data_IF_752838004619
#
_entry.id   IF_752838004619
#
_cell.length_a   1.000
_cell.length_b   1.000
_cell.length_c   1.000
_cell.angle_alpha   90.00
_cell.angle_beta   90.00
_cell.angle_gamma   90.00
#
_symmetry.space_group_name_H-M   'P 1'
#
loop_
_entity.id
_entity.type
_entity.pdbx_description
1 polymer ?
#
# COMPACT_ATOMS: atom_id res chain seq x y z
N UNK A 1 -18.02 29.49 64.10
CA UNK A 1 -19.14 29.23 63.48
C UNK A 1 -18.21 29.01 62.13
N UNK A 2 -16.42 29.56 61.94
CA UNK A 2 -16.04 29.45 60.60
C UNK A 2 -15.24 28.11 60.09
N UNK A 3 -15.52 26.81 60.65
CA UNK A 3 -15.42 25.36 60.02
C UNK A 3 -16.32 24.93 58.99
N UNK A 4 -17.57 25.68 58.05
CA UNK A 4 -17.99 25.40 57.18
C UNK A 4 -17.85 26.33 56.05
N UNK A 5 -17.91 26.88 55.92
CA UNK A 5 -16.92 28.07 54.57
C UNK A 5 -15.92 27.18 54.24
N UNK A 6 -15.13 27.02 55.39
CA UNK A 6 -13.52 25.82 54.59
C UNK A 6 -13.80 24.75 54.07
N UNK A 7 -14.67 23.66 54.64
CA UNK A 7 -15.18 22.62 54.18
C UNK A 7 -16.04 22.63 52.55
N UNK A 8 -17.36 23.68 52.31
CA UNK A 8 -17.62 23.80 50.96
C UNK A 8 -16.51 24.39 50.07
N UNK A 9 -15.55 24.68 50.49
CA UNK A 9 -14.56 25.97 49.45
C UNK A 9 -13.75 24.54 48.76
N UNK A 10 -13.46 23.62 49.89
CA UNK A 10 -12.34 22.52 49.90
C UNK A 10 -13.43 21.65 49.12
N UNK A 11 -14.40 21.19 48.84
CA UNK A 11 -15.11 20.66 48.21
C UNK A 11 -15.81 20.81 46.56
N UNK A 12 -15.80 22.40 46.48
CA UNK A 12 -15.73 23.26 45.28
C UNK A 12 -14.60 23.02 44.20
N UNK A 13 -13.40 23.22 45.35
CA UNK A 13 -12.12 23.04 44.44
C UNK A 13 -11.78 21.72 44.15
N UNK A 14 -12.30 20.72 45.09
CA UNK A 14 -11.86 18.95 45.09
C UNK A 14 -12.86 18.41 43.36
N UNK A 15 -13.78 18.93 43.36
CA UNK A 15 -14.59 19.08 42.20
C UNK A 15 -14.73 19.51 41.01
N UNK A 16 -13.91 20.70 40.89
CA UNK A 16 -13.31 21.24 39.73
C UNK A 16 -12.04 20.84 39.42
N UNK A 17 -11.37 20.41 40.32
CA UNK A 17 -10.26 19.79 40.06
C UNK A 17 -10.32 18.08 39.42
N UNK A 18 -11.04 17.21 40.16
CA UNK A 18 -11.38 16.34 39.63
C UNK A 18 -12.26 15.75 38.13
N UNK A 19 -13.35 17.11 37.72
CA UNK A 19 -13.69 17.59 36.49
C UNK A 19 -12.93 17.52 35.70
N UNK A 20 -12.09 18.88 35.80
CA UNK A 20 -10.77 19.12 34.77
C UNK A 20 -10.19 17.96 34.48
N UNK A 21 -9.36 17.08 35.79
CA UNK A 21 -8.70 15.75 35.05
C UNK A 21 -9.67 14.72 34.36
N UNK A 22 -10.40 14.45 34.57
CA UNK A 22 -11.69 13.82 34.25
C UNK A 22 -11.40 14.08 32.53
N UNK A 23 -11.75 15.11 32.03
CA UNK A 23 -11.82 15.96 31.08
C UNK A 23 -10.29 15.04 29.81
N UNK A 24 -9.02 15.77 30.75
CA UNK A 24 -8.04 15.59 29.93
C UNK A 24 -8.00 14.44 29.71
N UNK A 25 -8.15 13.71 30.63
CA UNK A 25 -7.95 12.03 30.34
C UNK A 25 -9.01 11.54 29.36
N UNK A 26 -10.31 11.83 29.53
CA UNK A 26 -11.04 11.29 28.40
C UNK A 26 -10.64 11.94 26.90
N UNK A 27 -10.11 13.25 27.11
CA UNK A 27 -9.79 14.00 25.74
C UNK A 27 -7.87 13.23 25.42
N UNK A 28 -7.35 12.96 26.12
CA UNK A 28 -6.07 11.96 25.64
C UNK A 28 -6.46 10.48 25.11
N UNK A 29 -7.20 9.83 26.03
CA UNK A 29 -8.09 8.62 25.58
C UNK A 29 -8.62 8.85 24.16
N UNK A 30 -9.44 9.43 23.86
CA UNK A 30 -10.10 9.87 22.88
C UNK A 30 -9.52 9.89 21.60
N UNK A 31 -8.52 10.55 21.46
CA UNK A 31 -7.01 11.74 20.56
C UNK A 31 -6.77 9.76 20.59
N UNK A 32 -6.55 9.29 21.20
CA UNK A 32 -5.50 7.69 20.79
C UNK A 32 -6.01 6.57 20.55
N UNK A 33 -7.79 7.03 20.39
CA UNK A 33 -8.54 5.82 20.22
C UNK A 33 -9.10 6.42 18.48
N UNK A 34 -9.03 7.87 18.67
CA UNK A 34 -9.31 8.06 17.00
C UNK A 34 -8.09 7.85 15.73
N UNK A 35 -6.58 8.43 17.21
CA UNK A 35 -5.49 8.14 16.36
C UNK A 35 -5.87 6.67 15.59
N UNK A 36 -5.88 5.62 16.27
CA UNK A 36 -5.79 4.29 16.37
C UNK A 36 -6.52 3.72 14.78
N UNK A 37 -7.82 4.18 14.98
CA UNK A 37 -8.71 4.15 14.31
C UNK A 37 -8.58 4.29 12.73
N UNK A 38 -7.92 5.72 13.10
CA UNK A 38 -7.73 6.49 11.61
C UNK A 38 -6.35 5.70 11.01
N UNK A 39 -5.03 5.55 12.02
CA UNK A 39 -4.42 4.81 11.13
C UNK A 39 -4.81 3.11 10.22
N UNK A 40 -5.54 2.59 11.33
CA UNK A 40 -5.90 1.00 10.60
C UNK A 40 -6.84 1.67 9.37
N UNK A 41 -7.90 2.48 9.06
CA UNK A 41 -8.18 2.54 7.91
C UNK A 41 -7.54 2.89 6.85
N UNK A 42 -6.13 3.99 7.14
CA UNK A 42 -5.41 4.15 5.87
C UNK A 42 -4.35 3.02 6.11
N UNK A 43 -3.78 1.73 6.73
CA UNK A 43 -3.20 0.88 6.22
C UNK A 43 -3.91 -0.02 5.18
N UNK A 44 -5.38 -0.39 5.55
CA UNK A 44 -6.43 -0.73 5.09
C UNK A 44 -6.94 -0.50 3.33
N UNK A 45 -6.80 0.38 3.30
CA UNK A 45 -7.26 0.90 1.81
C UNK A 45 -5.30 1.31 1.13
N UNK A 46 -4.27 1.24 1.79
CA UNK A 46 -3.02 1.32 1.26
C UNK A 46 -3.18 -0.49 0.80
N UNK A 47 -3.38 -1.48 1.58
CA UNK A 47 -2.85 -2.56 1.36
C UNK A 47 -4.30 -3.12 0.29
N UNK A 48 -5.38 -2.50 0.23
CA UNK A 48 -6.18 -2.80 -0.90
C UNK A 48 -5.99 -2.88 -2.00
N UNK A 49 -5.45 -1.37 -1.97
CA UNK A 49 -5.25 -0.87 -3.46
C UNK A 49 -3.65 -1.43 -3.74
N UNK A 50 -2.59 -1.62 -3.33
CA UNK A 50 -1.55 -2.20 -3.99
C UNK A 50 -1.71 -3.65 -3.72
N UNK A 51 -2.76 -4.62 -3.14
CA UNK A 51 -3.30 -5.80 -3.38
C UNK A 51 -4.15 -6.11 -4.89
N UNK A 52 -4.73 -4.99 -5.37
CA UNK A 52 -5.41 -4.79 -6.59
C UNK A 52 -4.32 -4.44 -8.01
N UNK A 53 -3.33 -3.85 -7.80
CA UNK A 53 -2.26 -3.07 -8.35
C UNK A 53 -1.35 -4.65 -8.92
N UNK A 54 -0.64 -5.55 -7.57
CA UNK A 54 -0.60 -6.72 -7.69
C UNK A 54 -1.34 -7.56 -8.93
N UNK A 55 -2.86 -8.03 -7.94
CA UNK A 55 -3.19 -8.45 -9.09
C UNK A 55 -3.43 -8.53 -10.79
N UNK A 56 -3.46 -7.32 -11.19
CA UNK A 56 -3.29 -6.47 -12.65
C UNK A 56 -1.98 -6.93 -13.17
N UNK A 57 -0.53 -6.82 -12.47
CA UNK A 57 0.47 -7.03 -13.11
C UNK A 57 0.87 -8.57 -12.54
N UNK A 58 0.28 -9.49 -11.93
CA UNK A 58 -0.10 -11.30 -12.40
C UNK A 58 -0.51 -11.56 -13.15
N UNK A 59 -1.77 -10.86 -13.36
CA UNK A 59 -2.28 -11.26 -15.01
C UNK A 59 -1.64 -10.56 -16.06
N UNK A 60 -1.07 -9.61 -16.24
CA UNK A 60 -0.23 -9.35 -17.40
C UNK A 60 0.77 -10.78 -17.56
N UNK A 61 1.65 -10.73 -16.54
CA UNK A 61 2.59 -11.87 -16.48
C UNK A 61 2.01 -13.39 -16.75
N UNK A 62 0.91 -13.41 -16.35
CA UNK A 62 0.13 -15.17 -16.88
C UNK A 62 -0.12 -15.11 -18.22
N UNK A 63 -0.61 -13.98 -18.72
CA UNK A 63 -1.46 -13.73 -20.60
C UNK A 63 0.08 -13.56 -20.99
N UNK A 64 1.44 -13.00 -20.46
CA UNK A 64 2.45 -13.35 -20.90
C UNK A 64 2.86 -14.42 -21.53
N UNK A 65 3.07 -15.54 -20.52
CA UNK A 65 2.88 -16.93 -20.16
C UNK A 65 2.30 -17.53 -21.50
N UNK A 66 1.08 -17.25 -21.95
CA UNK A 66 0.58 -17.85 -23.40
C UNK A 66 1.31 -17.28 -24.43
N UNK A 67 2.16 -16.33 -24.52
CA UNK A 67 2.97 -15.83 -25.85
C UNK A 67 4.30 -16.56 -25.16
N UNK A 68 4.86 -16.34 -24.43
CA UNK A 68 6.30 -17.14 -24.15
C UNK A 68 6.37 -18.03 -22.51
N UNK A 69 6.45 -18.91 -22.96
CA UNK A 69 6.42 -20.32 -21.90
C UNK A 69 7.39 -19.79 -21.06
N UNK A 70 8.51 -19.33 -21.04
CA UNK A 70 9.39 -19.19 -19.85
C UNK A 70 8.81 -17.99 -18.81
N UNK A 71 7.86 -16.97 -19.09
CA UNK A 71 7.27 -16.44 -18.38
C UNK A 71 7.05 -16.39 -16.94
N UNK A 72 5.61 -17.23 -16.74
CA UNK A 72 5.15 -18.38 -15.85
C UNK A 72 4.97 -19.64 -16.19
N UNK A 73 4.83 -20.52 -14.53
CA UNK A 73 4.43 -22.05 -15.11
C UNK A 73 2.70 -21.92 -15.40
N UNK A 74 2.09 -20.88 -14.94
CA UNK A 74 0.67 -20.72 -15.03
C UNK A 74 0.03 -19.60 -15.78
N UNK A 75 0.28 -20.19 -16.66
CA UNK A 75 -0.27 -19.25 -17.99
C UNK A 75 -1.83 -19.29 -18.56
N UNK A 76 -2.40 -18.13 -18.76
CA UNK A 76 -3.58 -17.72 -19.39
C UNK A 76 -3.83 -17.24 -20.36
N UNK A 77 -5.03 -17.51 -21.16
CA UNK A 77 -5.52 -17.30 -22.22
C UNK A 77 -5.41 -15.63 -22.09
N UNK A 78 -5.66 -14.83 -22.75
CA UNK A 78 -5.52 -13.30 -23.13
C UNK A 78 -6.89 -12.65 -22.88
N UNK A 79 -8.04 -12.64 -23.81
CA UNK A 79 -9.54 -13.08 -23.35
C UNK A 79 -9.91 -12.58 -22.04
N UNK A 80 -9.65 -13.95 -21.41
CA UNK A 80 -9.82 -14.54 -19.92
C UNK A 80 -9.27 -13.46 -19.03
N UNK A 81 -7.64 -13.25 -19.29
CA UNK A 81 -7.06 -12.45 -18.44
C UNK A 81 -7.59 -10.97 -18.43
N UNK A 82 -7.55 -10.07 -19.64
CA UNK A 82 -8.18 -9.05 -19.83
C UNK A 82 -9.65 -8.60 -18.69
N UNK A 83 -10.53 -10.08 -19.00
CA UNK A 83 -11.83 -9.64 -17.83
C UNK A 83 -11.18 -9.39 -16.74
N UNK A 84 -10.49 -10.42 -15.68
CA UNK A 84 -9.82 -10.35 -14.39
C UNK A 84 -9.12 -9.08 -14.59
N UNK A 85 -8.40 -8.46 -15.80
CA UNK A 85 -7.49 -7.25 -15.19
C UNK A 85 -8.85 -6.05 -15.15
N UNK A 86 -9.67 -6.11 -15.84
CA UNK A 86 -10.73 -4.84 -15.92
C UNK A 86 -11.45 -4.68 -14.01
N UNK A 87 -11.57 -5.69 -13.77
CA UNK A 87 -12.15 -6.31 -12.55
C UNK A 87 -11.44 -5.72 -11.34
N UNK A 88 -9.68 -5.82 -11.46
CA UNK A 88 -8.86 -5.53 -10.57
C UNK A 88 -8.69 -3.87 -10.75
N UNK A 89 -9.03 -3.45 -12.11
CA UNK A 89 -8.69 -2.13 -12.23
C UNK A 89 -10.08 -1.57 -11.78
N UNK A 90 -11.34 -1.73 -11.78
CA UNK A 90 -11.95 -1.08 -10.94
C UNK A 90 -12.08 -1.34 -9.55
N UNK A 91 -11.75 -2.00 -8.80
CA UNK A 91 -10.96 -2.22 -7.08
C UNK A 91 -9.75 -1.32 -7.19
N UNK A 92 -8.76 -1.50 -7.88
CA UNK A 92 -7.81 -0.16 -7.66
C UNK A 92 -8.59 1.51 -7.98
N UNK A 93 -9.40 1.34 -8.63
CA UNK A 93 -9.89 2.69 -8.83
C UNK A 93 -10.13 3.71 -7.45
N UNK A 94 -11.75 2.56 -6.97
CA UNK A 94 -12.44 2.47 -5.82
C UNK A 94 -11.64 2.67 -4.51
N UNK A 95 -9.85 2.02 -4.19
CA UNK A 95 -9.36 1.82 -3.44
C UNK A 95 -8.14 3.21 -3.15
N UNK A 96 -8.04 3.83 -4.67
CA UNK A 96 -7.06 4.77 -4.85
C UNK A 96 -7.70 5.87 -4.32
N UNK A 97 -9.48 6.58 -4.62
CA UNK A 97 -9.88 7.07 -4.03
C UNK A 97 -9.54 7.64 -2.58
N UNK A 98 -9.58 6.11 -1.60
CA UNK A 98 -9.64 6.56 -0.17
C UNK A 98 -7.97 6.48 -0.37
N UNK A 99 -6.90 5.84 -0.63
CA UNK A 99 -5.78 6.06 -0.71
C UNK A 99 -5.19 8.28 -0.89
N UNK A 100 -6.05 8.82 -1.53
CA UNK A 100 -6.03 10.36 -2.05
C UNK A 100 -6.40 10.93 -0.88
N UNK A 101 -7.65 10.50 0.04
CA UNK A 101 -8.12 11.18 0.64
C UNK A 101 -7.39 11.01 2.51
N UNK A 102 -6.48 9.53 2.14
CA UNK A 102 -5.74 9.60 3.66
C UNK A 102 -4.61 9.57 3.93
N UNK A 103 -3.68 8.92 2.89
CA UNK A 103 -2.12 8.87 2.77
C UNK A 103 -1.54 10.37 2.66
N UNK A 104 -0.36 10.33 2.98
CA UNK A 104 0.33 11.62 2.41
C UNK A 104 0.83 11.96 1.27
N UNK A 105 1.35 13.15 1.01
CA UNK A 105 1.33 13.54 -0.26
C UNK A 105 3.05 12.56 -1.15
N UNK A 106 3.99 11.91 -0.36
CA UNK A 106 4.87 11.18 -1.21
C UNK A 106 4.12 9.93 -1.35
N UNK A 107 3.35 8.89 -0.16
CA UNK A 107 2.95 8.12 -0.66
C UNK A 107 2.02 7.98 -1.92
N UNK A 108 1.02 9.09 -1.67
CA UNK A 108 -0.02 9.10 -3.33
C UNK A 108 1.23 8.89 -4.54
N UNK A 109 1.91 9.90 -4.59
CA UNK A 109 3.18 9.88 -5.83
C UNK A 109 3.60 8.81 -5.70
N UNK A 110 4.12 7.90 -5.02
CA UNK A 110 4.80 6.58 -5.46
C UNK A 110 3.88 5.72 -5.75
N UNK A 111 2.48 5.37 -5.13
CA UNK A 111 1.12 4.82 -5.44
C UNK A 111 0.99 5.25 -7.47
N UNK A 112 0.61 6.43 -7.53
CA UNK A 112 1.08 7.05 -9.14
C UNK A 112 1.44 6.36 -9.91
N UNK A 113 3.03 6.55 -9.73
CA UNK A 113 3.98 5.82 -10.12
C UNK A 113 4.11 4.39 -10.31
N UNK A 114 3.72 3.63 -9.52
CA UNK A 114 3.53 2.85 -9.49
C UNK A 114 2.56 2.35 -10.50
N UNK A 115 1.20 2.62 -10.70
CA UNK A 115 0.04 2.11 -10.93
C UNK A 115 0.32 2.17 -12.78
N UNK A 116 0.95 3.59 -13.59
CA UNK A 116 1.56 3.79 -14.44
C UNK A 116 1.99 3.13 -15.05
N UNK A 117 3.09 2.50 -14.07
CA UNK A 117 4.28 1.04 -14.56
C UNK A 117 3.34 0.02 -14.72
N UNK A 118 2.62 -0.44 -14.08
CA UNK A 118 1.47 -1.29 -14.00
C UNK A 118 0.64 -1.34 -15.62
N UNK A 119 0.06 -0.21 -15.56
CA UNK A 119 -0.61 0.37 -16.88
C UNK A 119 -0.10 0.15 -17.75
N UNK A 120 1.72 0.30 -18.00
CA UNK A 120 2.19 -0.05 -19.45
C UNK A 120 2.77 -1.31 -19.40
N UNK A 121 2.46 -2.22 -19.03
CA UNK A 121 2.40 -3.63 -18.75
C UNK A 121 1.19 -4.07 -19.72
N UNK A 122 0.18 -3.54 -19.72
CA UNK A 122 -1.28 -3.71 -20.53
C UNK A 122 -1.44 -4.03 -21.96
N UNK A 123 -0.03 -3.41 -22.19
CA UNK A 123 -0.14 -4.00 -23.97
C UNK A 123 -0.07 -5.14 -24.15
N UNK A 124 0.50 -5.85 -23.17
CA UNK A 124 0.24 -7.08 -23.69
C UNK A 124 -1.03 -7.67 -23.95
N UNK A 125 -1.98 -7.32 -23.88
CA UNK A 125 -3.13 -7.47 -24.07
C UNK A 125 -3.53 -7.61 -25.25
N UNK A 126 -3.14 -6.90 -26.18
CA UNK A 126 -2.90 -6.84 -27.29
C UNK A 126 -2.05 -7.80 -28.42
N UNK A 127 -1.43 -8.70 -27.78
CA UNK A 127 -0.80 -10.02 -28.21
C UNK A 127 0.49 -9.48 -28.19
N UNK A 128 1.56 -10.28 -28.78
CA UNK A 128 2.64 -10.42 -29.14
C UNK A 128 3.56 -9.41 -29.90
N UNK A 129 2.94 -8.88 -30.47
CA UNK A 129 3.19 -8.04 -31.56
C UNK A 129 3.20 -6.56 -31.22
N UNK A 130 2.21 -5.87 -29.93
CA UNK A 130 2.32 -5.12 -29.42
C UNK A 130 3.54 -4.43 -28.94
N UNK A 131 4.02 -5.48 -28.18
CA UNK A 131 5.45 -5.38 -27.22
C UNK A 131 6.69 -6.43 -27.25
N UNK A 132 7.50 -6.17 -27.50
CA UNK A 132 8.70 -7.37 -27.47
C UNK A 132 8.82 -8.16 -25.80
N UNK A 133 9.42 -9.70 -26.17
CA UNK A 133 9.90 -9.79 -25.02
C UNK A 133 10.39 -9.12 -24.09
N UNK A 134 11.38 -8.75 -23.85
CA UNK A 134 12.60 -7.73 -23.55
C UNK A 134 11.75 -6.69 -23.01
N UNK A 135 11.15 -5.65 -23.77
CA UNK A 135 10.21 -4.53 -23.55
C UNK A 135 9.75 -4.67 -22.43
N UNK A 136 8.97 -6.14 -22.42
CA UNK A 136 7.91 -6.64 -21.30
C UNK A 136 8.31 -6.72 -19.99
N UNK A 137 9.48 -7.37 -20.57
CA UNK A 137 10.52 -7.54 -19.16
C UNK A 137 10.92 -6.60 -18.38
N UNK A 138 11.57 -5.72 -19.11
CA UNK A 138 12.41 -4.49 -18.74
C UNK A 138 10.97 -3.46 -18.02
N UNK A 139 9.80 -3.43 -18.75
CA UNK A 139 8.51 -2.89 -17.63
C UNK A 139 7.88 -3.73 -16.55
N UNK A 140 8.28 -4.97 -16.71
CA UNK A 140 7.25 -5.56 -15.44
C UNK A 140 9.04 -5.44 -14.22
N UNK A 141 9.96 -5.64 -14.69
CA UNK A 141 11.05 -5.17 -13.20
C UNK A 141 11.10 -3.58 -13.16
N UNK A 142 10.27 -2.70 -14.12
CA UNK A 142 10.01 -1.04 -13.53
C UNK A 142 8.77 -1.34 -12.51
N UNK A 143 8.00 -2.20 -12.51
CA UNK A 143 6.68 -2.06 -12.46
C UNK A 143 7.23 -2.75 -10.52
N UNK A 144 7.65 -3.59 -10.47
CA UNK A 144 8.58 -4.31 -9.17
C UNK A 144 9.32 -3.09 -8.52
N UNK A 145 10.13 -2.54 -9.33
CA UNK A 145 10.92 -1.14 -8.57
C UNK A 145 9.86 -0.24 -8.08
N UNK A 146 8.77 0.10 -8.62
CA UNK A 146 7.89 1.25 -8.55
C UNK A 146 6.89 0.68 -7.07
N UNK A 147 6.74 -0.62 -7.15
CA UNK A 147 6.07 -1.40 -5.74
C UNK A 147 6.97 -1.34 -4.85
N UNK A 148 8.12 -1.72 -4.89
CA UNK A 148 9.28 -1.65 -3.63
C UNK A 148 8.94 0.19 -2.97
N UNK A 149 9.49 1.19 -4.04
CA UNK A 149 9.29 2.58 -3.77
C UNK A 149 8.03 2.63 -2.80
N UNK A 150 7.25 2.27 -3.22
CA UNK A 150 5.76 2.46 -2.62
C UNK A 150 5.29 1.96 -1.67
N UNK A 151 6.03 0.57 -1.32
CA UNK A 151 6.32 0.05 0.02
C UNK A 151 6.87 0.50 1.40
N UNK A 152 8.38 1.27 0.49
CA UNK A 152 9.22 1.90 1.79
C UNK A 152 8.24 3.02 1.80
N UNK A 153 7.91 3.89 1.06
CA UNK A 153 7.40 5.11 1.72
C UNK A 153 6.23 4.93 2.66
N UNK A 154 5.40 3.87 2.49
CA UNK A 154 4.43 3.79 2.97
C UNK A 154 5.12 3.26 4.95
N UNK A 155 6.15 2.46 4.34
CA UNK A 155 7.06 1.66 5.59
C UNK A 155 7.32 3.23 6.70
N UNK A 156 8.19 4.12 5.52
CA UNK A 156 8.52 5.61 6.11
C UNK A 156 7.66 6.29 6.75
N UNK A 157 6.20 6.19 6.36
CA UNK A 157 5.14 7.30 6.88
C UNK A 157 4.84 6.45 8.34
N UNK A 158 5.15 5.19 8.41
CA UNK A 158 4.56 4.63 9.93
C UNK A 158 5.87 4.68 10.53
N UNK A 159 6.84 4.93 10.28
CA UNK A 159 8.13 5.39 11.40
C UNK A 159 8.56 3.45 11.42
N UNK A 160 8.56 2.61 10.40
CA UNK A 160 9.35 1.11 10.02
C UNK A 160 10.49 1.39 9.25
N UNK A 161 11.47 0.29 10.01
CA UNK A 161 12.32 0.12 9.08
C UNK A 161 11.95 -0.36 7.30
N UNK A 162 13.11 0.18 6.62
CA UNK A 162 13.23 -0.09 5.02
C UNK A 162 13.08 -1.38 4.82
N UNK A 163 12.56 -1.63 3.78
CA UNK A 163 12.60 -3.44 3.30
C UNK A 163 13.87 -3.06 2.33
N UNK A 164 15.07 -4.35 2.08
CA UNK A 164 16.07 -4.14 1.29
C UNK A 164 15.31 -4.35 0.12
N UNK A 165 16.22 -3.73 -0.89
CA UNK A 165 16.26 -3.61 -1.96
C UNK A 165 15.88 -5.26 -2.43
N UNK A 166 14.90 -5.68 -3.75
CA UNK A 166 14.54 -6.76 -4.45
C UNK A 166 15.72 -6.93 -5.19
N UNK A 167 16.59 -7.99 -5.09
CA UNK A 167 17.32 -8.21 -6.11
C UNK A 167 16.58 -8.03 -7.61
N UNK A 168 16.94 -7.63 -8.07
CA UNK A 168 16.71 -7.42 -9.98
C UNK A 168 16.70 -8.87 -10.08
N UNK A 169 15.97 -9.88 -10.67
CA UNK A 169 15.79 -11.12 -10.67
C UNK A 169 16.90 -11.28 -11.74
N UNK A 170 17.63 -12.17 -10.86
CA UNK A 170 19.08 -12.35 -11.23
C UNK A 170 18.81 -13.01 -12.79
N UNK A 171 19.91 -12.16 -13.85
CA UNK A 171 20.09 -13.20 -15.13
C UNK A 171 20.26 -14.64 -14.56
N UNK A 172 19.63 -15.22 -15.58
CA UNK A 172 20.00 -17.28 -15.55
C UNK A 172 21.51 -17.11 -15.07
N UNK A 173 22.13 -16.26 -15.91
CA UNK A 173 23.93 -16.09 -15.53
C UNK A 173 24.66 -15.21 -14.47
N UNK A 174 23.90 -14.93 -13.77
CA UNK A 174 24.30 -13.81 -12.90
C UNK A 174 24.67 -14.90 -11.10
N UNK A 175 26.06 -15.07 -10.63
CA UNK A 175 26.23 -15.89 -10.37
C UNK A 175 25.68 -15.87 -8.71
N UNK A 176 25.13 -14.86 -8.46
CA UNK A 176 24.83 -14.14 -7.18
C UNK A 176 23.44 -15.03 -6.10
N UNK A 177 23.26 -16.09 -6.93
CA UNK A 177 22.51 -17.15 -6.42
C UNK A 177 23.24 -18.23 -5.72
N UNK A 178 24.86 -18.01 -5.99
CA UNK A 178 25.57 -19.20 -4.96
C UNK A 178 26.43 -18.90 -3.61
N UNK A 179 25.74 -17.47 -3.28
CA UNK A 179 26.53 -16.89 -2.24
C UNK A 179 25.99 -17.60 -0.65
N UNK A 180 26.21 -18.12 0.07
CA UNK A 180 25.90 -18.80 1.66
C UNK A 180 25.74 -17.20 2.21
N UNK A 181 24.80 -17.32 3.02
CA UNK A 181 24.64 -16.04 3.96
C UNK A 181 25.68 -16.12 5.07
#
# INVERSE_FOLDING_TARGET
>A
MGGFIGAILGVIVGGLVTLGTTVLIERTKWKREASARWEGRVVEALVAYAAALKMQSRMCLRISGSYWPTMTSNPIAAHEGVIEIAEYEDERSVQFEKVLLLAGPEVVAKARRWQESVWALHTIQDGPSSISKDDFDKRLDKARRCRDEFYNSVRTELGLELLPSTPTRASPDDPAWLSPA
#
